data_IF_381991265765
#
_entry.id   IF_381991265765
#
_cell.length_a   1.000
_cell.length_b   1.000
_cell.length_c   1.000
_cell.angle_alpha   90.00
_cell.angle_beta   90.00
_cell.angle_gamma   90.00
#
_symmetry.space_group_name_H-M   'P 1'
#
loop_
_entity.id
_entity.type
_entity.pdbx_description
1 polymer ?
#
# COMPACT_ATOMS: atom_id res chain seq x y z
N UNK A 1 28.79 -30.35 -13.08
CA UNK A 1 28.17 -30.69 -12.69
C UNK A 1 27.00 -30.31 -12.42
N UNK A 2 25.62 -29.77 -12.50
CA UNK A 2 24.79 -29.16 -12.16
C UNK A 2 23.73 -29.58 -10.82
N UNK A 3 23.95 -28.08 -10.07
CA UNK A 3 23.43 -28.30 -8.80
C UNK A 3 21.92 -28.55 -8.96
N UNK A 4 21.24 -29.21 -7.84
CA UNK A 4 20.26 -29.45 -7.86
C UNK A 4 19.35 -28.51 -7.42
N UNK A 5 18.11 -27.92 -7.88
CA UNK A 5 17.07 -27.29 -7.97
C UNK A 5 16.33 -27.42 -6.63
N UNK A 6 15.79 -26.74 -5.45
CA UNK A 6 15.41 -26.77 -4.33
C UNK A 6 14.31 -26.14 -4.17
N UNK A 7 12.95 -26.12 -4.23
CA UNK A 7 11.75 -25.70 -4.39
C UNK A 7 11.04 -25.38 -2.96
N UNK A 8 11.77 -24.51 -2.31
CA UNK A 8 11.03 -23.87 -0.86
C UNK A 8 9.62 -24.32 -0.59
N UNK A 9 8.99 -23.38 -1.63
CA UNK A 9 7.64 -24.01 -1.38
C UNK A 9 6.79 -24.97 -1.98
N UNK A 10 7.36 -26.20 -2.31
CA UNK A 10 6.82 -27.37 -2.39
C UNK A 10 7.66 -28.45 -1.63
N UNK A 11 8.33 -27.92 -1.05
CA UNK A 11 9.50 -28.75 -0.37
C UNK A 11 9.72 -30.43 -1.10
N UNK A 12 10.08 -29.43 -2.51
CA UNK A 12 10.70 -30.65 -3.55
C UNK A 12 12.06 -29.96 -4.14
N UNK A 13 13.11 -31.47 -4.15
CA UNK A 13 14.04 -31.18 -5.36
C UNK A 13 13.72 -31.55 -6.51
N UNK A 14 14.53 -30.66 -7.67
CA UNK A 14 14.68 -31.10 -8.99
C UNK A 14 16.09 -31.47 -9.20
N UNK A 15 16.46 -31.70 -10.87
CA UNK A 15 17.16 -31.74 -11.42
C UNK A 15 17.76 -30.20 -11.83
N UNK A 16 18.93 -29.94 -11.58
CA UNK A 16 19.57 -28.73 -11.65
C UNK A 16 19.33 -28.21 -13.45
N UNK A 17 18.25 -29.04 -14.21
CA UNK A 17 18.23 -28.11 -15.61
C UNK A 17 16.98 -27.54 -15.32
N UNK A 18 17.53 -25.89 -15.73
CA UNK A 18 16.51 -24.79 -16.34
C UNK A 18 14.65 -25.41 -16.96
N UNK A 19 15.23 -26.00 -17.72
CA UNK A 19 13.59 -26.45 -18.19
C UNK A 19 13.00 -27.38 -17.53
N UNK A 20 13.58 -28.04 -16.64
CA UNK A 20 12.72 -28.84 -15.45
C UNK A 20 12.53 -27.82 -14.61
N UNK A 21 12.95 -26.81 -13.87
CA UNK A 21 12.81 -25.71 -13.04
C UNK A 21 11.48 -24.75 -13.27
N UNK A 22 11.78 -24.03 -15.01
CA UNK A 22 10.33 -23.51 -15.09
C UNK A 22 9.00 -24.14 -15.60
N UNK A 23 8.96 -25.74 -16.30
CA UNK A 23 7.94 -26.12 -16.23
C UNK A 23 7.41 -26.63 -14.66
N UNK A 24 8.25 -26.85 -13.74
CA UNK A 24 8.02 -27.10 -11.82
C UNK A 24 7.06 -25.54 -12.10
N UNK A 25 7.65 -24.27 -11.84
CA UNK A 25 7.15 -22.60 -11.35
C UNK A 25 5.87 -22.93 -12.24
N UNK A 26 5.89 -22.98 -13.48
CA UNK A 26 4.69 -23.27 -14.06
C UNK A 26 3.55 -23.63 -13.88
N UNK A 27 3.66 -25.06 -13.51
CA UNK A 27 2.77 -26.53 -12.77
C UNK A 27 1.45 -25.16 -11.35
N UNK A 28 0.50 -26.22 -11.92
CA UNK A 28 -0.55 -25.81 -10.93
C UNK A 28 -0.36 -26.11 -9.15
N UNK A 29 0.19 -27.36 -8.77
CA UNK A 29 0.91 -27.85 -7.75
C UNK A 29 1.87 -26.25 -7.10
N UNK A 30 2.52 -25.96 -8.06
CA UNK A 30 3.59 -24.51 -7.29
C UNK A 30 2.66 -23.71 -6.92
N UNK A 31 2.15 -23.10 -8.15
CA UNK A 31 0.59 -22.26 -7.96
C UNK A 31 -0.13 -22.44 -6.71
N UNK A 32 -0.68 -23.36 -6.42
CA UNK A 32 -1.43 -23.38 -5.40
C UNK A 32 -0.76 -23.51 -3.94
N UNK A 33 0.80 -24.25 -3.89
CA UNK A 33 1.31 -24.15 -2.98
C UNK A 33 1.95 -22.40 -2.00
N UNK A 34 2.46 -22.08 -3.40
CA UNK A 34 3.22 -20.73 -3.64
C UNK A 34 1.74 -19.44 -2.84
N UNK A 35 0.61 -19.72 -3.43
CA UNK A 35 -0.53 -18.75 -2.58
C UNK A 35 -0.84 -19.32 -1.51
N UNK A 36 -1.22 -20.99 -1.11
CA UNK A 36 -1.31 -21.07 0.41
C UNK A 36 -0.04 -20.44 1.50
N UNK A 37 1.48 -20.32 0.75
CA UNK A 37 2.30 -19.55 1.73
C UNK A 37 2.04 -18.14 2.23
N UNK A 38 1.84 -17.54 0.58
CA UNK A 38 1.11 -15.97 1.01
C UNK A 38 -0.17 -16.04 1.71
N UNK A 39 -1.28 -16.77 1.61
CA UNK A 39 -2.13 -16.51 2.58
C UNK A 39 -2.56 -16.23 4.00
N UNK A 40 -0.98 -17.02 4.58
CA UNK A 40 -0.85 -16.86 5.79
C UNK A 40 -0.60 -15.57 6.60
N UNK A 41 0.19 -15.06 5.46
CA UNK A 41 0.72 -13.60 5.63
C UNK A 41 -0.75 -12.34 5.59
N UNK A 42 -1.29 -12.70 4.76
CA UNK A 42 -2.62 -11.62 4.44
C UNK A 42 -3.07 -11.92 5.54
N UNK A 43 -3.66 -12.94 6.34
CA UNK A 43 -4.16 -13.19 7.48
C UNK A 43 -4.02 -12.93 8.46
N UNK A 44 -3.45 -12.31 8.78
CA UNK A 44 -2.33 -11.67 9.83
C UNK A 44 -2.50 -10.08 9.69
N UNK A 45 -2.05 -9.73 8.07
CA UNK A 45 -2.41 -8.50 7.60
C UNK A 45 -3.72 -7.97 7.81
N UNK A 46 -5.07 -8.83 7.62
CA UNK A 46 -6.49 -8.32 7.99
C UNK A 46 -6.56 -8.42 9.13
N UNK A 47 -5.77 -9.23 10.16
CA UNK A 47 -6.39 -9.13 11.56
C UNK A 47 -6.05 -8.01 12.36
N UNK A 48 -4.77 -7.23 11.50
CA UNK A 48 -4.28 -5.65 12.20
C UNK A 48 -5.14 -4.98 11.19
N UNK A 49 -5.57 -5.29 10.12
CA UNK A 49 -6.22 -4.34 9.66
C UNK A 49 -7.60 -3.78 9.91
N UNK A 50 -8.41 -5.67 10.21
CA UNK A 50 -9.66 -5.29 11.20
C UNK A 50 -9.82 -5.06 12.64
N UNK A 51 -8.28 -5.17 13.50
CA UNK A 51 -8.42 -4.30 14.89
C UNK A 51 -7.72 -3.09 14.95
N UNK A 52 -7.53 -2.45 13.37
CA UNK A 52 -6.94 -1.35 13.20
C UNK A 52 -8.43 -0.31 13.33
N UNK A 53 -9.33 -1.04 12.36
CA UNK A 53 -11.04 -0.96 11.72
C UNK A 53 -11.56 -0.63 13.24
N UNK A 54 -11.65 -1.64 13.62
CA UNK A 54 -12.67 -2.03 15.01
C UNK A 54 -12.61 -0.78 15.87
N UNK A 55 -11.18 -0.08 16.33
CA UNK A 55 -11.03 0.79 16.88
C UNK A 55 -11.11 2.07 16.38
N UNK A 56 -11.79 2.28 14.68
CA UNK A 56 -11.42 3.57 14.51
C UNK A 56 -13.22 3.83 14.29
N UNK A 57 -13.99 2.95 14.29
CA UNK A 57 -15.59 3.25 13.56
C UNK A 57 -16.22 4.05 14.58
N UNK A 58 -16.20 4.31 15.90
CA UNK A 58 -16.52 5.36 17.23
C UNK A 58 -16.40 6.40 16.33
N UNK A 59 -15.94 7.41 15.53
CA UNK A 59 -16.12 8.43 15.50
C UNK A 59 -16.79 8.87 14.66
N UNK A 60 -18.37 8.79 15.06
CA UNK A 60 -19.54 9.62 13.96
C UNK A 60 -18.66 10.76 13.57
N UNK A 61 -18.69 11.35 12.82
CA UNK A 61 -18.33 12.29 11.80
C UNK A 61 -19.47 13.12 11.76
N UNK A 62 -19.41 14.27 12.91
CA UNK A 62 -20.63 14.97 13.02
C UNK A 62 -19.92 16.07 12.39
N UNK A 63 -19.55 16.43 11.14
CA UNK A 63 -19.39 17.37 10.27
C UNK A 63 -20.07 17.77 9.47
N UNK A 64 -20.91 18.77 9.10
CA UNK A 64 -21.59 19.25 8.39
C UNK A 64 -21.21 19.65 6.82
N UNK A 65 -19.74 19.39 6.84
CA UNK A 65 -18.44 20.02 5.59
C UNK A 65 -18.07 18.88 4.98
N UNK A 66 -18.12 18.87 3.78
CA UNK A 66 -17.45 18.07 3.13
C UNK A 66 -15.74 17.90 3.40
N UNK A 67 -15.57 19.32 3.52
CA UNK A 67 -13.95 19.94 3.34
C UNK A 67 -13.77 19.02 4.61
N UNK A 68 -14.19 18.68 5.51
CA UNK A 68 -13.84 17.99 7.00
C UNK A 68 -13.89 16.80 7.14
N UNK A 69 -14.76 16.32 6.43
CA UNK A 69 -14.40 14.70 5.65
C UNK A 69 -13.26 14.48 5.55
N UNK A 70 -13.40 15.24 4.14
CA UNK A 70 -12.07 15.04 3.28
C UNK A 70 -10.76 14.97 3.93
N UNK A 71 -10.61 16.30 4.74
CA UNK A 71 -9.77 16.44 5.24
C UNK A 71 -8.59 15.75 6.92
N UNK A 72 -10.35 14.83 7.49
CA UNK A 72 -10.27 13.61 8.51
C UNK A 72 -9.55 12.33 7.42
N UNK A 73 -10.17 12.32 6.37
CA UNK A 73 -9.80 11.38 5.53
C UNK A 73 -8.27 11.00 5.12
N UNK A 74 -7.87 12.43 4.87
CA UNK A 74 -6.45 12.52 4.44
C UNK A 74 -5.50 12.53 5.37
N UNK A 75 -5.81 13.36 6.86
CA UNK A 75 -4.94 12.53 7.75
C UNK A 75 -5.11 11.31 7.96
N UNK A 76 -5.58 10.56 7.57
CA UNK A 76 -5.61 8.83 8.25
C UNK A 76 -4.97 8.24 6.96
N UNK A 77 -5.10 8.33 5.88
CA UNK A 77 -4.93 7.25 5.00
C UNK A 77 -3.66 7.87 4.12
N UNK A 78 -3.54 9.60 4.14
CA UNK A 78 -2.51 10.23 3.46
C UNK A 78 -2.08 11.22 3.92
N UNK A 79 -1.01 10.78 4.84
CA UNK A 79 -0.28 12.34 5.15
C UNK A 79 -0.02 12.80 4.89
N UNK A 80 1.10 12.83 3.69
CA UNK A 80 1.79 13.41 2.98
C UNK A 80 0.81 14.49 2.21
N UNK A 81 -0.22 14.40 1.42
CA UNK A 81 -1.26 14.67 1.25
C UNK A 81 -1.78 16.23 2.07
N UNK A 82 -1.78 15.70 3.52
CA UNK A 82 -2.65 16.27 4.03
C UNK A 82 -1.67 17.41 4.30
N UNK A 83 -0.42 17.13 4.70
CA UNK A 83 0.93 18.23 5.31
C UNK A 83 0.90 19.19 3.71
N UNK A 84 0.70 19.03 2.55
CA UNK A 84 1.17 19.80 1.70
C UNK A 84 -0.43 20.44 1.11
N UNK A 85 -1.45 20.04 1.98
CA UNK A 85 -2.79 21.30 1.80
C UNK A 85 -2.82 22.03 2.60
N UNK A 86 -2.04 21.60 3.98
CA UNK A 86 -1.78 22.78 5.39
C UNK A 86 -0.57 23.73 4.93
N UNK A 87 0.43 23.25 4.13
CA UNK A 87 1.63 24.25 3.80
C UNK A 87 0.78 25.11 2.55
N UNK A 88 0.22 24.79 1.76
CA UNK A 88 -0.56 25.65 1.18
C UNK A 88 -1.41 26.73 1.51
N UNK A 89 -2.33 26.13 2.61
CA UNK A 89 -3.32 27.20 3.41
C UNK A 89 -2.17 28.28 4.09
N UNK A 90 -1.16 27.68 4.97
CA UNK A 90 -0.56 28.45 5.28
C UNK A 90 0.71 29.80 4.40
N UNK A 91 0.96 29.00 2.98
CA UNK A 91 1.30 30.01 2.31
C UNK A 91 0.73 31.35 1.67
N UNK A 92 -0.66 30.82 1.36
CA UNK A 92 -2.02 31.66 1.08
C UNK A 92 -1.95 32.70 1.49
N UNK A 93 -1.97 32.56 3.60
CA UNK A 93 -2.24 33.25 4.29
C UNK A 93 -0.91 34.44 4.88
N UNK A 94 -0.22 33.87 4.59
CA UNK A 94 0.61 34.80 4.26
C UNK A 94 1.61 35.60 2.67
N UNK A 95 0.30 35.39 2.22
CA UNK A 95 0.22 36.24 0.62
C UNK A 95 1.51 36.21 0.01
N UNK A 96 2.01 34.68 0.38
CA UNK A 96 3.41 34.62 -0.90
C UNK A 96 3.28 34.32 -1.82
N UNK A 97 3.52 35.03 -2.62
CA UNK A 97 3.55 35.11 -4.21
C UNK A 97 3.86 33.91 -4.92
N UNK A 98 2.42 33.32 -5.40
CA UNK A 98 2.06 32.05 -6.01
C UNK A 98 3.15 32.05 -7.49
N UNK A 99 3.94 32.85 -8.15
CA UNK A 99 4.78 32.71 -8.69
C UNK A 99 6.54 32.39 -8.31
N UNK A 100 6.12 31.73 -7.20
CA UNK A 100 7.61 31.88 -6.00
C UNK A 100 7.08 30.41 -6.11
N UNK A 101 6.13 29.56 -5.94
CA UNK A 101 5.79 28.50 -5.23
C UNK A 101 6.92 27.07 -6.09
N UNK A 102 6.91 26.29 -5.41
CA UNK A 102 7.31 24.62 -6.32
C UNK A 102 6.65 24.34 -7.46
N UNK A 103 6.38 24.07 -8.96
CA UNK A 103 5.97 23.80 -9.84
C UNK A 103 4.61 22.70 -9.11
N UNK A 104 5.15 21.73 -8.17
CA UNK A 104 4.19 21.15 -7.47
C UNK A 104 3.32 21.50 -6.94
N UNK A 105 3.07 22.35 -6.32
CA UNK A 105 2.09 23.21 -5.47
C UNK A 105 1.62 24.30 -6.15
N UNK A 106 2.07 24.78 -7.82
CA UNK A 106 0.88 25.72 -8.83
C UNK A 106 0.38 24.86 -9.57
N UNK A 107 0.55 23.39 -10.08
CA UNK A 107 -0.21 22.86 -10.53
C UNK A 107 -2.13 22.54 -9.96
N UNK A 108 -1.94 22.36 -8.86
CA UNK A 108 -3.19 22.23 -7.66
C UNK A 108 -3.80 23.75 -7.68
N UNK A 109 -3.78 24.50 -8.60
CA UNK A 109 -4.28 26.14 -8.60
C UNK A 109 -5.21 26.43 -9.17
N UNK A 110 -5.30 25.10 -10.08
CA UNK A 110 -6.92 25.34 -11.06
C UNK A 110 -8.17 24.91 -10.23
#
# INVERSE_FOLDING_TARGET
>A
MVKPYFCEYCNRKFKGDVRTRKLHLQSQAHRTAYAAYYAQFEAEMNEQRLSSFAAKSKQKISSKNANDTLNHWLQINRPDLYAFFMLRKQLIQLEYDVSKWPVSLQLCCS
#
